data_IF_402502024224
#
_entry.id   IF_402502024224
#
_cell.length_a   1.000
_cell.length_b   1.000
_cell.length_c   1.000
_cell.angle_alpha   90.00
_cell.angle_beta   90.00
_cell.angle_gamma   90.00
#
_symmetry.space_group_name_H-M   'P 1'
#
loop_
_entity.id
_entity.type
_entity.pdbx_description
1 polymer ?
#
# COMPACT_ATOMS: atom_id res chain seq x y z
N UNK A 1 6.69 10.77 38.63
CA UNK A 1 5.60 10.15 37.90
C UNK A 1 5.04 11.43 36.81
N UNK A 2 5.17 11.52 35.13
CA UNK A 2 4.95 12.04 34.33
C UNK A 2 4.07 11.01 33.37
N UNK A 3 2.90 11.23 33.52
CA UNK A 3 2.32 10.15 32.39
C UNK A 3 1.99 11.36 30.56
N UNK A 4 3.01 11.42 30.33
CA UNK A 4 2.43 12.03 28.96
C UNK A 4 1.99 10.85 27.89
N UNK A 5 0.98 10.83 27.76
CA UNK A 5 0.44 10.01 26.83
C UNK A 5 0.71 10.56 25.30
N UNK A 6 1.28 9.43 25.12
CA UNK A 6 1.89 9.19 23.93
C UNK A 6 0.83 7.96 23.29
N UNK A 7 0.44 8.39 22.71
CA UNK A 7 -0.34 6.87 21.61
C UNK A 7 0.12 6.42 21.14
N UNK A 8 -0.06 4.74 21.96
CA UNK A 8 0.88 3.58 21.65
C UNK A 8 0.26 3.09 19.82
N UNK A 9 0.58 3.57 19.49
CA UNK A 9 1.39 2.57 17.78
C UNK A 9 -0.32 3.60 17.02
N UNK A 10 -0.93 4.14 16.29
CA UNK A 10 -1.14 4.09 15.27
C UNK A 10 -0.15 5.11 14.15
N UNK A 11 1.14 5.25 13.90
CA UNK A 11 2.03 4.88 12.84
C UNK A 11 2.54 3.96 12.17
N UNK A 12 2.43 3.07 12.54
CA UNK A 12 2.61 1.28 11.97
C UNK A 12 1.73 0.96 10.82
N UNK A 13 0.59 0.95 11.06
CA UNK A 13 -0.27 0.20 9.92
C UNK A 13 -0.19 0.88 8.61
N UNK A 14 -0.56 2.04 8.63
CA UNK A 14 -0.52 2.86 6.71
C UNK A 14 0.70 2.96 6.51
N UNK A 15 1.88 2.51 6.92
CA UNK A 15 2.92 2.54 6.15
C UNK A 15 3.25 1.23 5.48
N UNK A 16 2.44 0.42 6.10
CA UNK A 16 2.61 -0.96 5.33
C UNK A 16 1.32 -1.41 4.54
N UNK A 17 0.69 -0.67 4.78
CA UNK A 17 -0.67 -0.64 4.02
C UNK A 17 -0.16 -0.09 2.23
N UNK A 18 0.37 0.84 2.41
CA UNK A 18 1.14 1.60 1.21
C UNK A 18 2.45 1.25 0.85
N UNK A 19 3.35 0.41 1.19
CA UNK A 19 4.49 -0.27 0.98
C UNK A 19 3.55 -1.65 0.00
N UNK A 20 2.73 -2.37 0.34
CA UNK A 20 1.77 -3.32 -0.29
C UNK A 20 1.29 -3.17 -1.21
N UNK A 21 0.90 -1.54 -1.40
CA UNK A 21 0.36 -1.16 -2.55
C UNK A 21 0.62 -0.95 -3.05
N UNK A 22 1.94 -0.19 -3.09
CA UNK A 22 3.21 0.04 -4.14
C UNK A 22 3.57 -1.10 -4.59
N UNK A 23 3.85 -2.07 -4.01
CA UNK A 23 3.73 -3.60 -4.27
C UNK A 23 3.03 -4.03 -5.25
N UNK A 24 1.77 -3.97 -5.17
CA UNK A 24 0.68 -4.69 -6.12
C UNK A 24 0.80 -3.58 -7.50
N UNK A 25 1.24 -2.05 -7.48
CA UNK A 25 1.05 -1.51 -8.97
C UNK A 25 2.17 -1.46 -9.15
N UNK A 26 3.54 -1.75 -8.38
CA UNK A 26 4.68 -2.48 -9.34
C UNK A 26 4.28 -3.63 -10.57
N UNK A 27 3.82 -4.66 -9.47
CA UNK A 27 3.42 -5.32 -10.11
C UNK A 27 2.18 -5.84 -11.62
N UNK A 28 1.55 -4.54 -11.42
CA UNK A 28 0.22 -4.49 -12.54
C UNK A 28 0.90 -4.23 -13.46
N UNK A 29 1.95 -3.10 -13.08
CA UNK A 29 2.48 -2.00 -14.50
C UNK A 29 3.55 -2.59 -14.81
N UNK A 30 4.41 -3.46 -14.40
CA UNK A 30 5.63 -4.20 -14.67
C UNK A 30 6.56 -3.67 -14.66
N UNK A 31 7.02 -2.54 -13.54
CA UNK A 31 7.86 -1.58 -12.62
C UNK A 31 9.07 -2.86 -11.67
N UNK A 32 9.59 -2.82 -12.22
CA UNK A 32 11.00 -3.61 -11.10
C UNK A 32 11.29 -2.89 -10.15
N UNK A 33 10.58 -2.85 -8.93
CA UNK A 33 11.06 -2.23 -7.46
C UNK A 33 12.54 -2.44 -7.59
N UNK A 34 12.87 -1.39 -6.55
CA UNK A 34 13.99 -1.14 -6.05
C UNK A 34 14.03 -1.49 -4.52
N UNK A 35 14.94 -2.50 -4.11
CA UNK A 35 14.51 -2.90 -2.74
C UNK A 35 14.52 -1.94 -1.68
N UNK A 36 13.33 -1.76 -1.08
CA UNK A 36 13.57 -1.16 0.36
C UNK A 36 13.69 -1.93 1.64
N UNK A 37 14.50 -1.60 2.90
CA UNK A 37 15.15 -1.49 3.57
C UNK A 37 13.87 -2.96 4.22
N UNK A 38 14.40 -4.38 4.76
CA UNK A 38 13.74 -5.22 5.45
C UNK A 38 13.60 -4.98 6.82
N UNK A 39 13.70 -4.26 7.61
CA UNK A 39 13.75 -3.92 8.78
C UNK A 39 12.05 -3.81 9.17
N UNK A 40 11.21 -3.37 8.06
CA UNK A 40 9.51 -3.95 8.37
C UNK A 40 9.32 -5.15 8.93
N UNK A 41 10.01 -6.35 8.00
CA UNK A 41 9.73 -7.88 8.43
C UNK A 41 10.22 -8.12 10.06
N UNK A 42 10.75 -7.49 10.85
CA UNK A 42 10.83 -7.79 12.24
C UNK A 42 9.68 -7.21 13.08
N UNK A 43 8.98 -5.80 12.78
CA UNK A 43 7.41 -5.16 13.16
C UNK A 43 6.54 -5.98 12.39
N UNK A 44 6.71 -6.58 11.86
CA UNK A 44 5.52 -7.66 10.66
C UNK A 44 5.07 -8.94 11.84
N UNK A 45 6.31 -9.19 12.21
CA UNK A 45 6.36 -10.33 13.15
C UNK A 45 5.57 -10.23 14.51
N UNK A 46 6.36 -9.02 15.29
CA UNK A 46 5.36 -8.45 16.37
C UNK A 46 3.99 -8.40 16.51
N UNK A 47 3.81 -8.20 15.23
CA UNK A 47 1.84 -7.58 14.62
C UNK A 47 1.06 -8.85 15.10
N UNK A 48 1.92 -10.09 13.86
CA UNK A 48 1.29 -11.12 13.77
C UNK A 48 1.34 -11.75 15.22
N UNK A 49 2.10 -11.93 16.42
CA UNK A 49 1.95 -12.05 17.28
C UNK A 49 1.25 -12.17 18.46
N UNK A 50 0.66 -10.53 17.93
CA UNK A 50 -0.48 -10.31 18.69
C UNK A 50 -1.93 -10.10 17.98
N UNK A 51 -2.18 -10.16 16.33
CA UNK A 51 -3.16 -10.19 15.61
C UNK A 51 -2.62 -11.03 13.87
N UNK A 52 -2.99 -12.48 14.81
CA UNK A 52 -2.72 -13.61 13.42
C UNK A 52 -3.58 -12.55 11.84
N UNK A 53 -4.46 -11.90 11.97
CA UNK A 53 -5.27 -11.30 10.86
C UNK A 53 -5.24 -10.15 10.45
N UNK A 54 -3.90 -9.43 11.18
CA UNK A 54 -3.23 -8.29 11.22
C UNK A 54 -3.06 -7.98 9.44
N UNK A 55 -2.63 -9.01 8.67
CA UNK A 55 -2.08 -8.87 7.56
C UNK A 55 -2.95 -9.19 6.30
N UNK A 56 -4.22 -9.67 7.29
CA UNK A 56 -5.24 -9.59 5.78
C UNK A 56 -5.94 -8.47 5.58
N UNK A 57 -5.84 -7.75 6.93
CA UNK A 57 -6.96 -6.67 6.87
C UNK A 57 -5.80 -5.36 5.67
N UNK A 58 -4.49 -5.59 6.25
CA UNK A 58 -4.12 -4.57 5.54
C UNK A 58 -3.95 -4.83 4.12
N UNK A 59 -3.40 -6.40 3.70
CA UNK A 59 -3.81 -7.17 2.09
C UNK A 59 -4.74 -6.19 1.96
N UNK A 60 -6.35 -6.46 2.68
CA UNK A 60 -7.76 -6.31 1.90
C UNK A 60 -7.23 -4.85 1.76
N UNK A 61 -7.21 -4.11 2.85
CA UNK A 61 -6.95 -2.38 2.54
C UNK A 61 -5.90 -2.22 1.22
N UNK A 62 -4.85 -2.21 1.14
CA UNK A 62 -3.76 -2.19 0.53
C UNK A 62 -4.43 -2.97 -1.33
N UNK A 63 -4.85 -3.60 -1.36
CA UNK A 63 -5.84 -3.96 -2.98
C UNK A 63 -6.82 -3.24 -3.49
N UNK A 64 -7.46 -3.08 -2.17
CA UNK A 64 -8.63 -1.78 -2.88
C UNK A 64 -8.39 -0.54 -3.15
N UNK A 65 -7.24 -0.17 -2.40
CA UNK A 65 -6.23 1.52 -2.69
C UNK A 65 -5.76 0.85 -4.54
N UNK A 66 -5.24 -0.16 -4.43
CA UNK A 66 -4.00 -0.24 -6.10
C UNK A 66 -5.42 -0.64 -7.02
N UNK A 67 -6.49 -1.31 -6.38
CA UNK A 67 -7.44 -1.04 -7.63
C UNK A 67 -7.88 0.00 -8.32
N UNK A 68 -8.46 0.59 -6.76
CA UNK A 68 -9.15 2.07 -6.97
C UNK A 68 -7.83 3.18 -8.13
N UNK A 69 -6.79 2.63 -7.92
CA UNK A 69 -5.62 3.39 -8.62
C UNK A 69 -5.47 3.34 -10.27
N UNK A 70 -5.76 1.63 -10.31
CA UNK A 70 -5.27 1.23 -11.54
C UNK A 70 -6.94 1.45 -12.82
N UNK A 71 -7.60 1.81 -11.79
CA UNK A 71 -9.40 1.77 -12.51
C UNK A 71 -8.77 3.24 -13.14
N UNK A 72 -8.62 4.38 -12.25
CA UNK A 72 -8.11 6.04 -12.87
C UNK A 72 -7.20 6.10 -13.96
N UNK A 73 -6.08 4.85 -13.85
CA UNK A 73 -5.37 4.93 -15.10
C UNK A 73 -5.71 4.89 -16.30
N UNK A 74 -6.49 3.72 -15.90
CA UNK A 74 -6.93 3.03 -17.55
C UNK A 74 -7.94 4.35 -17.85
N UNK A 75 -9.29 4.73 -17.52
CA UNK A 75 -9.58 5.99 -17.51
C UNK A 75 -8.75 7.07 -18.25
N UNK A 76 -7.68 7.56 -17.55
CA UNK A 76 -6.76 8.66 -18.03
C UNK A 76 -6.30 8.06 -19.29
N UNK A 77 -5.95 6.87 -19.36
CA UNK A 77 -5.17 6.59 -20.46
C UNK A 77 -6.23 6.32 -22.14
N UNK A 78 -7.22 5.85 -22.07
CA UNK A 78 -8.55 6.03 -22.82
C UNK A 78 -9.05 7.40 -23.26
N UNK A 79 -8.80 8.53 -22.20
CA UNK A 79 -9.48 9.51 -22.58
C UNK A 79 -8.00 10.42 -23.03
N UNK A 80 -6.34 10.08 -23.40
CA UNK A 80 -5.49 10.42 -24.11
C UNK A 80 -5.73 9.52 -25.52
N UNK A 81 -6.10 8.99 -25.52
CA UNK A 81 -6.10 8.11 -26.68
C UNK A 81 -7.37 8.57 -27.50
N UNK A 82 -8.18 8.70 -27.40
CA UNK A 82 -9.71 9.77 -27.61
C UNK A 82 -9.18 11.16 -28.11
N UNK A 83 -8.59 12.50 -27.01
CA UNK A 83 -8.01 13.23 -27.88
C UNK A 83 -7.39 12.85 -28.89
N UNK A 84 -6.25 12.20 -28.68
CA UNK A 84 -4.91 12.00 -29.99
C UNK A 84 -5.98 11.92 -30.88
N UNK A 85 -6.85 10.92 -30.96
CA UNK A 85 -7.59 10.94 -32.86
C UNK A 85 -8.74 11.70 -33.29
N UNK A 86 -8.86 12.60 -31.97
CA UNK A 86 -9.70 14.13 -32.47
C UNK A 86 -9.07 15.26 -32.88
N UNK A 87 -7.25 14.92 -33.26
CA UNK A 87 -6.38 16.44 -33.33
C UNK A 87 -6.60 15.79 -34.61
#
# INVERSE_FOLDING_TARGET
MVFTFQPPFFAGLSGYVAEMGSAFLCAALGIVPTVRHADYIGAWLEVLREDNRAIFRAASAASKAADWLLARHGEAQAAREEGRLAA
#
